data_IF_510497002221
#
_entry.id   IF_510497002221
#
_cell.length_a   1.000
_cell.length_b   1.000
_cell.length_c   1.000
_cell.angle_alpha   90.00
_cell.angle_beta   90.00
_cell.angle_gamma   90.00
#
_symmetry.space_group_name_H-M   'P 1'
#
loop_
_entity.id
_entity.type
_entity.pdbx_description
1 polymer ?
#
# COMPACT_ATOMS: atom_id res chain seq x y z
N UNK A 1 -6.03 -5.89 -3.92
CA UNK A 1 -7.07 -5.24 -4.26
C UNK A 1 -6.65 -4.10 -4.72
N UNK A 2 -6.76 -3.85 -6.32
CA UNK A 2 -6.89 -2.30 -6.73
C UNK A 2 -7.98 -1.71 -6.30
N UNK A 3 -7.18 0.22 -5.65
CA UNK A 3 -8.30 0.54 -5.35
C UNK A 3 -7.83 2.01 -5.24
N UNK A 4 -8.45 3.00 -7.22
CA UNK A 4 -8.23 4.33 -6.88
C UNK A 4 -8.52 5.29 -5.86
N UNK A 5 -9.63 4.74 -5.12
CA UNK A 5 -10.70 5.37 -4.06
C UNK A 5 -9.29 5.42 -2.88
N UNK A 6 -8.29 4.62 -2.58
CA UNK A 6 -7.45 4.49 -1.40
C UNK A 6 -6.16 5.28 -1.71
N UNK A 7 -5.67 6.50 -0.92
CA UNK A 7 -4.76 6.99 -1.39
C UNK A 7 -3.51 5.93 -1.40
N UNK A 8 -2.87 5.12 -0.08
CA UNK A 8 -1.82 4.36 0.78
C UNK A 8 -2.05 2.65 -0.18
N UNK A 9 -1.28 2.07 -0.17
CA UNK A 9 -0.81 1.19 0.13
C UNK A 9 -0.95 0.67 0.99
N UNK A 10 -2.22 -0.87 1.29
CA UNK A 10 -2.15 -1.38 2.56
C UNK A 10 -1.78 -2.68 2.61
N UNK A 11 -1.72 -3.40 3.98
CA UNK A 11 -1.08 -4.69 3.77
C UNK A 11 -1.15 -5.29 4.95
N UNK A 12 -1.91 -6.40 5.62
CA UNK A 12 -2.59 -6.85 7.02
C UNK A 12 -0.99 -7.74 7.06
N UNK A 13 -1.09 -7.70 8.39
CA UNK A 13 0.25 -8.21 9.17
C UNK A 13 0.76 -10.05 8.87
N UNK A 14 -0.29 -10.46 8.53
CA UNK A 14 -0.15 -12.23 8.27
C UNK A 14 0.45 -12.26 6.93
N UNK A 15 0.23 -11.39 6.14
CA UNK A 15 0.72 -11.44 5.10
C UNK A 15 2.35 -10.89 4.90
N UNK A 16 2.96 -10.87 5.97
CA UNK A 16 4.16 -10.46 5.67
C UNK A 16 5.20 -11.06 5.18
N UNK A 17 6.16 -11.54 4.60
CA UNK A 17 6.76 -12.52 4.69
C UNK A 17 7.80 -12.16 5.81
N UNK A 18 8.56 -13.62 6.46
CA UNK A 18 9.65 -13.37 7.32
C UNK A 18 10.64 -12.80 6.74
N UNK A 19 11.82 -12.11 7.39
CA UNK A 19 12.90 -11.41 6.61
C UNK A 19 12.99 -10.16 6.42
N UNK A 20 11.98 -9.53 5.74
CA UNK A 20 11.50 -8.29 5.63
C UNK A 20 12.39 -7.20 6.24
N UNK A 21 12.74 -6.15 5.93
CA UNK A 21 13.25 -5.37 6.48
C UNK A 21 12.13 -4.05 6.80
N UNK A 22 11.87 -3.80 8.25
CA UNK A 22 10.47 -3.12 8.50
C UNK A 22 10.95 -1.52 8.73
N UNK A 23 9.97 -0.51 8.54
CA UNK A 23 10.44 0.42 8.78
C UNK A 23 9.47 1.02 9.87
N UNK A 24 10.10 1.26 10.93
CA UNK A 24 8.72 1.56 12.58
C UNK A 24 8.76 2.93 12.78
N UNK A 25 9.50 3.61 11.90
CA UNK A 25 8.69 5.58 12.50
C UNK A 25 7.61 5.59 11.62
N UNK A 26 7.40 5.29 10.00
CA UNK A 26 6.53 5.36 9.62
C UNK A 26 5.01 4.59 9.50
N UNK A 27 4.35 5.61 10.52
CA UNK A 27 3.12 5.33 10.98
C UNK A 27 2.03 6.59 10.31
N UNK A 28 1.15 5.53 9.53
CA UNK A 28 0.39 6.74 9.13
C UNK A 28 -1.22 6.65 9.85
N UNK A 29 -1.93 8.06 9.62
CA UNK A 29 -3.30 8.05 10.45
C UNK A 29 -4.29 7.55 9.12
N UNK A 30 -4.70 6.72 8.79
CA UNK A 30 -5.91 6.27 8.14
C UNK A 30 -7.32 7.07 8.65
N UNK A 31 -8.35 7.89 7.16
CA UNK A 31 -9.42 8.05 8.02
C UNK A 31 -10.12 8.37 6.84
N UNK A 32 -11.31 7.63 6.96
CA UNK A 32 -12.78 7.55 5.96
C UNK A 32 -13.15 5.90 6.33
N UNK A 33 -12.33 4.84 6.76
CA UNK A 33 -12.84 3.92 7.30
C UNK A 33 -14.02 3.55 7.98
N UNK A 34 -13.40 4.06 9.20
CA UNK A 34 -15.29 4.24 10.09
C UNK A 34 -15.11 5.59 10.79
N UNK A 35 -15.70 5.55 11.85
CA UNK A 35 -15.76 6.94 12.69
C UNK A 35 -14.93 7.58 13.43
N UNK A 36 -13.43 6.65 13.11
CA UNK A 36 -12.64 7.27 14.21
C UNK A 36 -11.74 6.67 13.19
N UNK A 37 -10.37 7.36 13.12
CA UNK A 37 -8.90 7.05 12.58
C UNK A 37 -8.38 5.84 12.94
N UNK A 38 -7.96 5.08 12.37
CA UNK A 38 -6.81 4.20 12.02
C UNK A 38 -5.51 4.10 11.92
N UNK A 39 -4.53 3.62 12.83
CA UNK A 39 -3.34 4.01 12.55
C UNK A 39 -2.65 2.89 11.92
N UNK A 40 -1.75 2.89 11.22
CA UNK A 40 -0.69 1.72 10.50
C UNK A 40 -0.02 1.39 11.41
N UNK A 41 0.29 -0.37 11.64
CA UNK A 41 1.66 -0.26 12.20
C UNK A 41 3.02 0.47 11.82
N UNK A 42 3.43 -0.34 10.71
CA UNK A 42 4.35 0.32 10.17
C UNK A 42 4.69 -0.08 8.93
N UNK A 43 5.93 0.49 7.83
CA UNK A 43 5.93 0.53 6.64
C UNK A 43 6.78 -0.51 6.38
N UNK A 44 6.69 -1.24 4.76
CA UNK A 44 7.71 -2.21 4.26
C UNK A 44 7.82 -2.04 2.92
N UNK A 45 8.63 -2.82 2.11
CA UNK A 45 8.74 -3.13 0.77
C UNK A 45 8.37 -3.97 0.23
N UNK A 46 7.73 -4.08 -0.47
CA UNK A 46 7.43 -5.64 -1.45
C UNK A 46 7.50 -5.57 -3.17
N UNK A 47 8.03 -6.46 -3.45
CA UNK A 47 8.17 -6.69 -4.74
C UNK A 47 6.75 -6.75 -5.59
N UNK A 48 5.75 -6.23 -6.18
CA UNK A 48 4.91 -6.78 -6.95
C UNK A 48 5.01 -6.47 -8.13
N UNK A 49 4.96 -7.72 -8.71
CA UNK A 49 4.91 -7.18 -10.38
C UNK A 49 6.21 -7.13 -10.80
N UNK A 50 7.47 -7.33 -10.09
CA UNK A 50 8.76 -6.88 -10.50
C UNK A 50 9.50 -5.32 -9.86
N UNK A 51 8.38 -4.99 -9.66
CA UNK A 51 8.40 -3.23 -8.84
C UNK A 51 8.22 -3.30 -7.57
N UNK A 52 9.46 -2.61 -6.51
CA UNK A 52 9.12 -2.44 -5.68
C UNK A 52 8.47 -1.25 -5.12
N UNK A 53 7.32 -1.90 -4.25
CA UNK A 53 5.99 -0.58 -4.10
C UNK A 53 6.11 -0.89 -2.25
N UNK A 54 6.36 0.50 -1.60
CA UNK A 54 6.03 0.47 -0.31
C UNK A 54 4.31 0.40 -0.33
N UNK A 55 4.39 -0.50 1.09
CA UNK A 55 3.06 -0.68 1.75
C UNK A 55 3.31 -0.32 3.27
N UNK A 56 1.99 0.01 3.76
CA UNK A 56 1.83 0.24 4.82
C UNK A 56 1.11 -0.95 5.67
N UNK A 57 1.79 -1.41 6.84
CA UNK A 57 0.93 -2.21 7.86
C UNK A 57 -0.04 -2.11 8.40
N UNK A 58 -1.27 -2.87 8.10
CA UNK A 58 -2.28 -3.14 9.07
C UNK A 58 -2.68 -4.35 10.03
N UNK A 59 -3.49 -3.71 11.08
CA UNK A 59 -3.73 -5.35 11.93
C UNK A 59 -4.54 -6.48 11.16
N UNK A 60 -4.65 -7.29 11.47
CA UNK A 60 -5.96 -8.14 10.58
C UNK A 60 -7.20 -7.81 10.65
N UNK A 61 -7.46 -7.39 11.77
CA UNK A 61 -9.18 -6.88 12.10
C UNK A 61 -9.01 -5.90 10.87
N UNK A 62 -8.32 -5.39 10.40
CA UNK A 62 -8.78 -3.89 9.26
C UNK A 62 -9.55 -3.94 8.73
N UNK A 63 -10.53 -3.72 8.40
CA UNK A 63 -12.05 -4.08 7.56
C UNK A 63 -12.09 -4.33 5.96
N UNK A 64 -11.30 -5.18 5.43
CA UNK A 64 -11.12 -5.38 4.14
C UNK A 64 -11.58 -6.92 4.11
N UNK A 65 -11.84 -7.54 3.33
CA UNK A 65 -12.26 -8.91 3.34
C UNK A 65 -10.78 -9.65 2.56
N UNK A 66 -9.28 -8.65 1.81
CA UNK A 66 -8.50 -9.10 0.86
C UNK A 66 -7.17 -8.80 2.00
N UNK A 67 -6.24 -9.24 1.44
CA UNK A 67 -4.93 -8.92 1.81
C UNK A 67 -4.57 -7.86 2.42
N UNK A 68 -4.87 -6.85 1.45
CA UNK A 68 -4.31 -5.44 1.49
C UNK A 68 -4.93 -5.02 -0.21
N UNK A 69 -4.23 -3.67 -0.32
CA UNK A 69 -4.95 -2.77 -0.98
C UNK A 69 -3.67 -2.14 -1.37
N UNK A 70 -3.39 -1.80 -3.02
CA UNK A 70 -3.05 -0.82 -4.22
C UNK A 70 -3.63 0.23 -4.21
N UNK A 71 -3.52 1.25 -3.51
CA UNK A 71 -4.03 2.72 -3.74
C UNK A 71 -2.96 3.54 -4.56
N UNK A 72 -3.69 4.84 -4.96
CA UNK A 72 -3.15 6.44 -5.53
C UNK A 72 -1.50 5.33 -5.34
N UNK A 73 -0.86 5.57 -4.39
CA UNK A 73 0.64 5.40 -4.12
C UNK A 73 1.02 4.90 -4.98
N UNK A 74 0.28 3.24 -5.46
CA UNK A 74 1.31 2.06 -6.15
C UNK A 74 0.96 2.97 -7.82
N UNK A 75 -0.02 3.63 -8.43
CA UNK A 75 -0.07 3.91 -9.63
C UNK A 75 1.01 5.41 -9.89
N UNK A 76 0.86 6.34 -8.71
CA UNK A 76 2.30 7.32 -8.69
C UNK A 76 3.55 7.24 -8.70
N UNK A 77 3.98 6.01 -8.10
CA UNK A 77 5.21 5.50 -8.10
C UNK A 77 5.36 5.29 -9.47
N UNK A 78 4.42 3.90 -10.19
CA UNK A 78 4.37 3.52 -11.45
C UNK A 78 4.72 4.67 -12.13
N UNK A 79 4.15 5.57 -12.11
CA UNK A 79 3.91 6.89 -13.12
C UNK A 79 5.57 7.45 -13.08
N UNK A 80 5.58 7.78 -11.98
CA UNK A 80 6.97 8.09 -11.79
C UNK A 80 8.17 7.46 -12.49
N UNK A 81 8.19 6.05 -12.75
CA UNK A 81 8.90 5.13 -13.38
C UNK A 81 8.60 4.96 -14.90
N UNK A 82 7.37 5.77 -15.40
CA UNK A 82 6.34 5.76 -16.53
C UNK A 82 6.20 7.13 -17.22
N UNK A 83 6.34 7.80 -16.62
CA UNK A 83 7.16 9.13 -17.79
C UNK A 83 6.92 9.15 -19.17
N UNK A 84 7.35 8.02 -19.99
CA UNK A 84 7.90 8.04 -20.88
C UNK A 84 6.54 6.51 -21.58
N UNK A 85 5.83 5.83 -21.32
CA UNK A 85 5.38 4.86 -21.94
C UNK A 85 3.38 4.91 -21.69
N UNK A 86 3.21 5.68 -21.29
CA UNK A 86 1.65 6.18 -21.22
C UNK A 86 1.19 7.25 -22.35
N UNK A 87 1.87 7.62 -23.32
CA UNK A 87 1.69 8.59 -23.96
C UNK A 87 2.01 8.01 -25.94
N UNK A 88 1.72 6.69 -26.07
CA UNK A 88 1.79 6.31 -27.41
C UNK A 88 0.74 5.36 -27.36
N UNK A 89 -0.27 5.19 -28.15
CA UNK A 89 -2.01 4.29 -28.12
C UNK A 89 -2.46 5.14 -28.10
N UNK A 90 -2.87 6.32 -27.95
CA UNK A 90 -4.27 6.76 -28.54
C UNK A 90 -4.22 7.00 -30.16
#
# INVERSE_FOLDING_TARGET
>A
MLDTGSGPNIIKETFIPKGIIIDYNSILKLNGINEYPVYTLRKITLSVFGEEVNFHIVSNEFPISQSGILGNDFFEQSSSNKRLIMQKDI
#
